data_IF_219125046964
#
_entry.id   IF_219125046964
#
_cell.length_a   1.000
_cell.length_b   1.000
_cell.length_c   1.000
_cell.angle_alpha   90.00
_cell.angle_beta   90.00
_cell.angle_gamma   90.00
#
_symmetry.space_group_name_H-M   'P 1'
#
loop_
_entity.id
_entity.type
_entity.pdbx_description
1 polymer ?
#
# COMPACT_ATOMS: atom_id res chain seq x y z
N UNK A 1 7.64 -58.58 29.20
CA UNK A 1 8.51 -58.74 30.59
C UNK A 1 9.73 -57.98 30.61
N UNK A 2 9.70 -57.63 31.83
CA UNK A 2 11.35 -56.89 32.30
C UNK A 2 11.74 -55.45 31.77
N UNK A 3 11.11 -54.28 32.09
CA UNK A 3 11.99 -53.21 32.91
C UNK A 3 13.03 -52.78 32.64
N UNK A 4 13.22 -51.63 32.42
CA UNK A 4 14.27 -50.09 33.33
C UNK A 4 14.32 -49.09 32.52
N UNK A 5 13.80 -47.98 32.78
CA UNK A 5 14.20 -47.33 33.90
C UNK A 5 15.67 -46.49 33.48
N UNK A 6 15.80 -45.01 33.80
CA UNK A 6 16.36 -44.04 33.81
C UNK A 6 17.04 -42.70 32.68
N UNK A 7 16.43 -41.80 33.06
CA UNK A 7 16.87 -40.45 33.63
C UNK A 7 18.29 -40.34 33.00
N UNK A 8 18.40 -38.95 32.38
CA UNK A 8 19.61 -37.95 32.21
C UNK A 8 18.93 -36.65 32.52
N UNK A 9 19.16 -35.72 33.17
CA UNK A 9 20.17 -34.81 33.21
C UNK A 9 20.55 -33.56 32.87
N UNK A 10 19.79 -32.63 33.81
CA UNK A 10 20.21 -31.34 33.08
C UNK A 10 21.41 -30.52 33.51
N UNK A 11 22.24 -30.19 32.61
CA UNK A 11 23.97 -29.64 32.77
C UNK A 11 23.51 -27.78 32.87
N UNK A 12 23.56 -27.16 33.74
CA UNK A 12 24.10 -26.01 34.13
C UNK A 12 25.18 -25.75 34.20
N UNK A 13 26.06 -24.47 33.16
CA UNK A 13 27.57 -24.55 34.10
C UNK A 13 27.89 -23.12 33.84
N UNK A 14 28.11 -21.93 34.88
CA UNK A 14 28.09 -20.75 35.52
C UNK A 14 29.63 -20.65 34.88
N UNK A 15 30.13 -19.48 34.22
CA UNK A 15 31.43 -18.92 34.27
C UNK A 15 31.21 -16.88 34.05
N UNK A 16 31.57 -17.18 35.01
CA UNK A 16 31.95 -15.52 35.59
C UNK A 16 32.72 -14.11 34.95
N UNK A 17 31.87 -13.18 35.59
CA UNK A 17 32.01 -11.68 35.15
C UNK A 17 33.71 -10.66 35.04
N UNK A 18 33.74 -10.23 34.11
CA UNK A 18 35.00 -8.79 33.75
C UNK A 18 34.48 -7.71 33.99
N UNK A 19 34.92 -6.75 34.70
CA UNK A 19 34.45 -5.55 34.85
C UNK A 19 35.98 -4.96 33.93
N UNK A 20 35.91 -3.78 33.33
CA UNK A 20 37.16 -2.83 33.24
C UNK A 20 36.42 -1.63 32.59
N UNK A 21 36.29 -0.31 33.72
CA UNK A 21 35.99 0.73 33.43
C UNK A 21 37.25 1.94 33.57
N UNK A 22 37.74 2.58 32.17
CA UNK A 22 38.77 3.30 31.88
C UNK A 22 37.47 5.13 31.47
N UNK A 23 38.18 5.77 32.67
CA UNK A 23 38.16 7.30 32.14
C UNK A 23 39.21 7.91 31.41
N UNK A 24 38.55 9.49 30.83
CA UNK A 24 39.21 9.84 29.75
C UNK A 24 38.37 10.82 29.08
N UNK A 25 38.88 12.11 29.80
CA UNK A 25 38.92 13.88 29.61
C UNK A 25 37.51 14.28 29.16
N UNK A 26 37.36 15.50 30.23
CA UNK A 26 36.69 16.50 29.97
C UNK A 26 37.24 17.72 28.74
N UNK A 27 36.00 17.80 28.08
CA UNK A 27 36.27 19.20 27.12
C UNK A 27 34.92 19.20 26.72
N UNK A 28 34.15 20.39 26.81
CA UNK A 28 33.35 21.55 26.39
C UNK A 28 32.13 20.97 26.57
N UNK A 29 31.20 21.41 27.66
CA UNK A 29 29.56 21.99 27.58
C UNK A 29 29.64 23.27 27.05
N UNK A 30 28.43 23.85 26.07
CA UNK A 30 27.49 24.25 26.27
C UNK A 30 26.79 25.25 24.91
N UNK A 31 26.23 24.46 24.42
CA UNK A 31 24.73 24.86 23.97
C UNK A 31 24.15 23.93 24.05
N UNK A 32 23.46 23.42 24.04
CA UNK A 32 21.78 23.60 24.42
C UNK A 32 20.85 23.13 23.17
N UNK A 33 20.13 22.07 23.49
CA UNK A 33 18.51 22.10 23.17
C UNK A 33 18.32 21.55 22.03
N UNK A 34 18.16 20.16 21.85
CA UNK A 34 16.77 19.65 21.03
C UNK A 34 17.18 18.23 21.85
N UNK A 35 16.18 17.91 22.68
CA UNK A 35 15.00 17.05 22.86
C UNK A 35 14.87 15.73 21.79
N UNK A 36 14.39 14.70 22.74
CA UNK A 36 14.36 13.42 22.39
C UNK A 36 13.37 13.09 21.00
N UNK A 37 13.66 12.53 20.56
CA UNK A 37 12.72 11.61 19.24
C UNK A 37 13.06 9.97 19.49
N UNK A 38 12.97 8.70 20.26
CA UNK A 38 13.12 7.76 20.77
C UNK A 38 13.07 7.17 19.08
N UNK A 39 13.78 5.75 19.34
CA UNK A 39 14.09 5.21 18.46
C UNK A 39 12.74 4.55 18.38
N UNK A 40 12.46 4.69 17.39
CA UNK A 40 10.96 4.30 16.53
C UNK A 40 11.76 2.30 16.60
N UNK A 41 10.98 1.10 17.16
CA UNK A 41 11.23 -0.33 16.78
C UNK A 41 10.91 0.25 15.43
N UNK A 42 11.06 -1.05 14.39
CA UNK A 42 10.60 -1.04 13.38
C UNK A 42 9.59 -1.55 13.10
N UNK A 43 8.37 -1.43 12.94
CA UNK A 43 7.24 -1.28 12.60
C UNK A 43 6.72 -2.88 11.77
N UNK A 44 7.29 -3.81 12.89
CA UNK A 44 6.24 -5.28 12.14
C UNK A 44 5.40 -5.51 12.77
N UNK A 45 4.34 -5.68 11.50
CA UNK A 45 3.16 -6.40 11.64
C UNK A 45 1.85 -4.99 11.68
N UNK A 46 1.41 -5.35 10.28
CA UNK A 46 0.64 -5.28 9.33
C UNK A 46 0.52 -4.88 7.81
N UNK A 47 1.34 -5.55 7.26
CA UNK A 47 1.40 -5.64 5.85
C UNK A 47 0.53 -6.74 5.08
N UNK A 48 -0.39 -6.94 5.63
CA UNK A 48 -1.17 -8.25 5.06
C UNK A 48 -2.68 -7.85 5.34
N UNK A 49 -3.11 -6.55 4.78
CA UNK A 49 -4.80 -6.38 4.91
C UNK A 49 -5.29 -5.74 3.54
N UNK A 50 -4.25 -4.64 2.73
CA UNK A 50 -4.33 -3.39 2.24
C UNK A 50 -4.42 -4.43 0.85
N UNK A 51 -4.89 -5.80 0.16
CA UNK A 51 -4.63 -6.24 -1.08
C UNK A 51 -5.87 -6.55 -1.48
N UNK A 52 -7.14 -6.22 -1.32
CA UNK A 52 -8.14 -6.32 -1.75
C UNK A 52 -8.98 -5.71 -1.60
N UNK A 53 -9.04 -4.77 -0.64
CA UNK A 53 -10.22 -3.45 -0.72
C UNK A 53 -9.61 -2.24 -1.15
N UNK A 54 -8.39 -1.62 -1.14
CA UNK A 54 -7.85 -0.60 -1.57
C UNK A 54 -7.98 0.09 -3.18
N UNK A 55 -7.91 -1.01 -4.08
CA UNK A 55 -8.34 -0.97 -5.43
C UNK A 55 -8.87 -0.58 -6.25
N UNK A 56 -9.88 -1.92 -5.60
CA UNK A 56 -11.02 -1.84 -6.41
C UNK A 56 -12.03 -0.60 -5.88
N UNK A 57 -12.07 -0.50 -4.50
CA UNK A 57 -13.01 0.62 -3.99
C UNK A 57 -12.51 2.27 -4.35
N UNK A 58 -11.59 2.37 -5.16
CA UNK A 58 -11.47 3.72 -5.60
C UNK A 58 -12.45 3.69 -6.78
N UNK A 59 -11.80 2.47 -7.92
CA UNK A 59 -12.75 2.18 -9.18
C UNK A 59 -13.94 2.26 -9.35
N UNK A 60 -14.48 1.34 -8.51
CA UNK A 60 -16.35 1.61 -8.64
C UNK A 60 -16.70 2.89 -8.32
N UNK A 61 -16.26 3.74 -7.92
CA UNK A 61 -16.36 5.66 -7.84
C UNK A 61 -16.43 5.77 -9.21
N UNK A 62 -15.87 5.24 -10.23
CA UNK A 62 -15.49 6.31 -11.59
C UNK A 62 -16.99 5.59 -12.35
N UNK A 63 -17.47 6.75 -13.32
CA UNK A 63 -18.87 6.64 -13.90
C UNK A 63 -18.43 5.17 -15.21
N UNK A 64 -17.41 5.40 -15.62
CA UNK A 64 -17.16 4.59 -17.10
C UNK A 64 -17.12 3.38 -16.43
N UNK A 65 -16.86 2.95 -15.09
CA UNK A 65 -16.47 1.82 -14.34
C UNK A 65 -17.80 1.66 -13.71
N UNK A 66 -18.86 2.40 -13.18
CA UNK A 66 -20.31 2.19 -12.65
C UNK A 66 -20.95 1.27 -14.38
N UNK A 67 -20.66 2.19 -15.32
CA UNK A 67 -21.44 1.33 -16.65
C UNK A 67 -20.74 0.36 -17.00
N UNK A 68 -19.52 0.21 -17.01
CA UNK A 68 -19.16 -1.19 -17.29
C UNK A 68 -19.90 -2.92 -16.51
N UNK A 69 -20.08 -2.26 -15.41
CA UNK A 69 -20.06 -3.16 -14.48
C UNK A 69 -21.42 -3.31 -13.92
N UNK A 70 -22.38 -2.68 -15.17
CA UNK A 70 -23.90 -2.09 -14.70
C UNK A 70 -24.54 -2.13 -13.42
N UNK A 71 -24.18 -1.28 -12.46
CA UNK A 71 -23.97 -1.08 -11.55
C UNK A 71 -25.53 -0.53 -11.25
N UNK A 72 -26.49 -1.10 -10.83
CA UNK A 72 -27.77 -0.64 -10.43
C UNK A 72 -28.20 0.40 -9.37
N UNK A 73 -29.44 1.14 -9.59
CA UNK A 73 -29.53 2.24 -8.99
C UNK A 73 -29.37 1.73 -7.51
N UNK A 74 -30.07 0.51 -6.92
CA UNK A 74 -30.05 -0.21 -5.63
C UNK A 74 -28.55 -0.21 -5.36
N UNK A 75 -27.55 -0.81 -5.74
CA UNK A 75 -26.54 -0.94 -5.65
C UNK A 75 -25.52 0.34 -5.70
N UNK A 76 -26.26 1.39 -6.22
CA UNK A 76 -25.81 2.69 -6.18
C UNK A 76 -25.88 3.15 -5.00
N UNK A 77 -27.22 3.20 -4.76
CA UNK A 77 -27.82 3.51 -3.34
C UNK A 77 -27.08 3.22 -2.10
N UNK A 78 -26.95 1.48 -1.73
CA UNK A 78 -26.32 1.19 -0.95
C UNK A 78 -25.21 1.02 -0.47
N UNK A 79 -24.33 1.66 -2.03
CA UNK A 79 -22.32 1.85 -1.81
C UNK A 79 -22.71 3.77 -0.90
N UNK A 80 -23.66 4.34 -1.20
CA UNK A 80 -24.06 5.74 -0.73
C UNK A 80 -24.19 5.31 0.80
N UNK A 81 -25.19 4.64 1.24
CA UNK A 81 -25.31 4.90 2.45
C UNK A 81 -24.45 3.73 3.54
N UNK A 82 -23.93 2.88 2.74
CA UNK A 82 -22.46 1.91 3.06
C UNK A 82 -21.19 3.37 3.56
N UNK A 83 -20.90 4.45 2.76
CA UNK A 83 -19.97 5.47 2.87
C UNK A 83 -20.38 6.32 3.62
N UNK A 84 -21.56 6.89 3.71
CA UNK A 84 -22.17 7.72 4.76
C UNK A 84 -22.05 7.06 6.51
N UNK A 85 -22.34 5.93 6.10
CA UNK A 85 -22.06 5.21 7.58
C UNK A 85 -20.48 4.84 8.03
N UNK A 86 -19.67 5.05 7.23
CA UNK A 86 -18.29 4.58 7.18
C UNK A 86 -17.67 5.95 7.79
N UNK A 87 -18.21 7.42 6.98
CA UNK A 87 -18.24 8.42 7.59
C UNK A 87 -18.14 9.00 9.01
N UNK A 88 -19.89 8.70 9.48
CA UNK A 88 -20.43 8.52 10.36
C UNK A 88 -19.37 7.75 11.85
N UNK A 89 -19.10 6.89 11.19
CA UNK A 89 -18.54 6.17 12.15
C UNK A 89 -17.05 6.36 12.63
N UNK A 90 -16.13 6.88 11.56
CA UNK A 90 -14.85 7.72 11.28
C UNK A 90 -14.98 8.74 12.68
N UNK A 91 -16.19 9.54 12.46
CA UNK A 91 -16.39 10.91 13.18
C UNK A 91 -16.32 10.38 14.91
N UNK A 92 -17.61 9.21 15.11
CA UNK A 92 -17.24 8.73 16.41
C UNK A 92 -15.89 8.00 17.16
N UNK A 93 -14.99 7.22 15.92
CA UNK A 93 -13.77 7.32 16.27
C UNK A 93 -12.91 8.41 16.91
N UNK A 94 -12.98 9.57 16.20
CA UNK A 94 -12.20 10.41 16.63
C UNK A 94 -11.96 10.88 18.40
N UNK A 95 -12.60 10.50 19.20
CA UNK A 95 -13.12 10.70 20.14
C UNK A 95 -12.41 9.31 21.36
N UNK A 96 -12.52 8.48 20.28
CA UNK A 96 -11.78 7.30 21.36
C UNK A 96 -10.20 6.89 22.06
N UNK A 97 -9.61 6.34 22.85
CA UNK A 97 -8.39 6.57 23.31
C UNK A 97 -7.54 5.63 21.97
N UNK A 98 -6.18 5.42 21.83
CA UNK A 98 -5.33 5.04 20.90
C UNK A 98 -5.66 3.35 20.38
N UNK A 99 -6.01 2.67 21.64
CA UNK A 99 -6.16 1.18 21.73
C UNK A 99 -7.52 1.02 20.96
N UNK A 100 -8.89 1.26 21.86
CA UNK A 100 -9.80 1.30 21.21
C UNK A 100 -10.31 2.00 20.06
N UNK A 101 -9.73 2.89 19.77
CA UNK A 101 -10.00 3.30 18.38
C UNK A 101 -8.71 2.27 17.23
N UNK A 102 -7.91 1.45 17.61
CA UNK A 102 -7.33 0.67 17.17
C UNK A 102 -8.15 -0.82 16.53
N UNK A 103 -8.87 -1.08 17.76
CA UNK A 103 -9.80 -2.37 17.83
C UNK A 103 -11.43 -1.97 16.98
N UNK A 104 -11.83 -0.53 16.78
CA UNK A 104 -12.76 -0.14 16.40
C UNK A 104 -12.60 0.20 14.79
N UNK A 105 -11.97 0.33 14.49
CA UNK A 105 -10.96 0.06 13.31
C UNK A 105 -11.37 -0.76 12.27
N UNK A 106 -10.55 -2.28 13.28
CA UNK A 106 -10.44 -3.34 13.01
C UNK A 106 -11.78 -3.80 12.42
N UNK A 107 -12.74 -4.05 13.84
CA UNK A 107 -13.92 -4.60 13.61
C UNK A 107 -14.89 -3.44 12.63
N UNK A 108 -14.79 -1.99 12.35
CA UNK A 108 -15.39 -1.54 10.82
C UNK A 108 -14.53 -1.48 9.55
N UNK A 109 -13.55 -1.87 9.40
CA UNK A 109 -12.84 -2.50 8.24
C UNK A 109 -13.84 -3.90 7.88
N UNK A 110 -13.92 -4.93 8.77
CA UNK A 110 -14.72 -6.16 8.40
C UNK A 110 -15.68 -6.30 8.19
N UNK A 111 -16.82 -5.50 8.82
CA UNK A 111 -17.74 -5.08 8.71
C UNK A 111 -17.94 -4.34 7.12
N UNK A 112 -17.37 -3.29 6.96
CA UNK A 112 -17.12 -2.51 5.58
C UNK A 112 -16.96 -3.69 4.66
N UNK A 113 -16.05 -4.41 4.74
CA UNK A 113 -15.96 -5.82 3.60
C UNK A 113 -16.99 -6.56 3.00
N UNK A 114 -17.66 -7.10 3.88
CA UNK A 114 -18.70 -7.87 4.44
C UNK A 114 -19.70 -7.05 3.69
N UNK A 115 -20.32 -6.21 3.92
CA UNK A 115 -21.05 -5.01 3.82
C UNK A 115 -20.71 -4.72 1.79
N UNK A 116 -19.58 -4.52 1.32
CA UNK A 116 -19.41 -4.23 0.28
C UNK A 116 -19.46 -5.65 -0.88
N UNK A 117 -19.22 -6.59 0.00
CA UNK A 117 -18.90 -7.91 -0.68
C UNK A 117 -20.54 -8.50 -1.11
N UNK A 118 -21.23 -7.89 -0.33
CA UNK A 118 -22.78 -8.12 -0.89
C UNK A 118 -23.86 -7.18 -1.57
N UNK A 119 -23.06 -6.01 -1.93
CA UNK A 119 -23.62 -4.94 -2.46
C UNK A 119 -23.12 -5.61 -4.18
N UNK A 120 -22.37 -5.80 -4.68
CA UNK A 120 -21.70 -6.43 -5.90
C UNK A 120 -22.34 -7.97 -6.19
N UNK A 121 -22.48 -8.36 -7.39
CA UNK A 121 -22.65 -9.48 -7.46
C UNK A 121 -21.44 -10.30 -7.50
N UNK A 122 -20.96 -11.47 -7.80
CA UNK A 122 -20.02 -12.04 -8.31
C UNK A 122 -19.12 -12.15 -9.40
N UNK A 123 -19.99 -11.91 -10.47
CA UNK A 123 -19.71 -11.08 -11.85
C UNK A 123 -18.60 -9.93 -12.03
N UNK A 124 -19.63 -8.91 -11.12
CA UNK A 124 -19.27 -7.63 -10.99
C UNK A 124 -17.86 -7.81 -10.20
N UNK A 125 -17.80 -8.05 -8.91
CA UNK A 125 -16.51 -8.63 -8.43
C UNK A 125 -15.41 -8.89 -9.53
N UNK A 126 -15.67 -10.01 -9.77
CA UNK A 126 -14.52 -10.59 -10.51
C UNK A 126 -14.14 -9.57 -11.35
N UNK A 127 -15.29 -8.40 -12.78
CA UNK A 127 -14.88 -8.02 -13.45
C UNK A 127 -14.21 -6.59 -12.76
N UNK A 128 -14.42 -6.02 -12.04
CA UNK A 128 -13.60 -5.36 -10.84
C UNK A 128 -12.41 -5.39 -10.44
N UNK A 129 -11.57 -6.62 -10.68
CA UNK A 129 -10.65 -7.23 -9.92
C UNK A 129 -9.21 -6.70 -11.31
N UNK A 130 -10.59 -7.44 -12.59
CA UNK A 130 -9.70 -7.37 -13.60
C UNK A 130 -9.83 -5.87 -13.83
N UNK A 131 -10.10 -4.99 -13.83
CA UNK A 131 -10.12 -3.49 -14.39
C UNK A 131 -9.19 -3.14 -13.22
N UNK A 132 -9.29 -3.26 -11.92
CA UNK A 132 -8.11 -3.62 -11.29
C UNK A 132 -6.50 -3.81 -11.90
N UNK A 133 -6.46 -5.13 -11.71
CA UNK A 133 -5.67 -5.15 -12.79
C UNK A 133 -4.87 -4.21 -14.16
N UNK A 134 -5.74 -4.07 -14.96
CA UNK A 134 -5.35 -3.45 -15.69
C UNK A 134 -5.54 -1.77 -15.22
N UNK A 135 -5.68 -1.17 -14.44
CA UNK A 135 -5.32 0.03 -13.65
C UNK A 135 -4.16 0.33 -13.16
N UNK A 136 -4.28 -0.64 -12.83
CA UNK A 136 -2.56 -0.98 -11.78
C UNK A 136 -1.44 -1.13 -12.77
N UNK A 137 -2.02 -1.88 -14.03
CA UNK A 137 -0.43 -2.53 -14.98
C UNK A 137 0.42 -3.33 -14.55
N UNK A 138 1.59 -3.38 -15.24
CA UNK A 138 2.66 -4.54 -14.83
C UNK A 138 3.12 -4.40 -13.15
N UNK A 139 2.90 -3.38 -12.33
CA UNK A 139 3.54 -3.04 -11.06
C UNK A 139 2.51 -3.66 -10.46
N UNK A 140 1.34 -4.29 -10.80
CA UNK A 140 0.45 -5.30 -10.08
C UNK A 140 1.22 -6.54 -9.66
N UNK A 141 2.20 -6.85 -10.55
CA UNK A 141 2.83 -8.33 -10.16
C UNK A 141 3.98 -8.19 -9.27
N UNK A 142 3.78 -7.13 -8.39
CA UNK A 142 4.54 -7.24 -7.20
C UNK A 142 3.63 -7.45 -6.16
N UNK A 143 2.63 -7.37 -6.00
CA UNK A 143 1.29 -8.04 -4.89
C UNK A 143 1.17 -9.95 -4.90
N UNK A 144 1.68 -9.91 -3.48
CA UNK A 144 1.77 -11.66 -2.81
C UNK A 144 1.37 -12.29 -4.36
N UNK A 145 -0.33 -11.86 -4.28
CA UNK A 145 -1.54 -12.88 -4.44
C UNK A 145 -1.31 -12.95 -6.20
N UNK A 146 -0.85 -11.93 -6.49
CA UNK A 146 -0.64 -11.96 -8.32
C UNK A 146 1.13 -12.96 -8.47
N UNK A 147 2.04 -12.41 -7.64
CA UNK A 147 3.14 -12.46 -7.78
C UNK A 147 3.32 -14.55 -7.68
N UNK A 148 2.29 -15.09 -6.64
CA UNK A 148 1.86 -16.39 -6.28
C UNK A 148 1.37 -17.20 -7.36
N UNK A 149 0.43 -16.18 -7.90
CA UNK A 149 -0.28 -16.89 -9.03
C UNK A 149 0.20 -17.24 -10.42
N UNK A 150 0.94 -15.88 -10.60
CA UNK A 150 2.01 -16.47 -11.75
C UNK A 150 3.32 -17.04 -11.42
N UNK A 151 3.77 -17.63 -10.22
CA UNK A 151 4.99 -18.26 -9.90
C UNK A 151 6.46 -17.57 -10.26
N UNK A 152 6.24 -16.07 -10.19
CA UNK A 152 6.83 -14.71 -10.25
C UNK A 152 8.46 -15.61 -9.23
N UNK A 153 9.58 -15.32 -9.58
CA UNK A 153 10.62 -16.00 -9.10
C UNK A 153 11.36 -15.18 -8.10
N UNK A 154 11.76 -15.00 -7.09
CA UNK A 154 12.69 -14.23 -6.31
C UNK A 154 13.33 -13.27 -7.17
N UNK A 155 14.07 -13.71 -8.51
CA UNK A 155 14.93 -13.18 -9.28
C UNK A 155 14.22 -12.36 -9.99
N UNK A 156 12.87 -12.62 -10.52
CA UNK A 156 12.00 -11.78 -11.54
C UNK A 156 11.69 -10.86 -10.53
N UNK A 157 10.85 -10.81 -9.48
CA UNK A 157 10.32 -9.79 -8.17
C UNK A 157 11.12 -8.90 -7.60
N UNK A 158 13.27 -9.04 -7.84
CA UNK A 158 13.99 -8.63 -7.52
C UNK A 158 14.04 -7.47 -8.96
N UNK A 159 14.62 -8.62 -10.04
CA UNK A 159 14.30 -7.10 -11.40
C UNK A 159 13.04 -6.01 -11.53
N UNK A 160 11.68 -6.47 -11.10
CA UNK A 160 11.08 -5.62 -11.25
C UNK A 160 10.70 -5.07 -10.04
N UNK A 161 11.27 -4.77 -8.84
CA UNK A 161 11.52 -3.94 -7.76
C UNK A 161 12.60 -2.67 -8.35
N UNK A 162 13.91 -3.44 -8.63
CA UNK A 162 14.18 -2.39 -9.67
C UNK A 162 14.03 -1.12 -10.37
N UNK A 163 13.08 -1.73 -11.31
CA UNK A 163 12.34 -1.18 -12.29
C UNK A 163 12.00 -0.02 -11.46
N UNK A 164 10.83 -0.22 -10.60
CA UNK A 164 9.93 0.75 -9.55
C UNK A 164 10.68 1.66 -8.42
N UNK A 165 11.78 1.00 -8.04
CA UNK A 165 12.61 2.16 -7.66
C UNK A 165 13.46 3.14 -8.64
N UNK A 166 13.80 3.04 -9.84
CA UNK A 166 14.31 3.87 -10.86
C UNK A 166 13.03 4.68 -11.33
N UNK A 167 11.82 3.66 -11.24
CA UNK A 167 10.84 5.20 -11.46
C UNK A 167 10.70 5.98 -10.40
N UNK A 168 10.82 5.66 -9.56
CA UNK A 168 10.61 6.25 -8.05
C UNK A 168 11.58 7.62 -8.01
N UNK A 169 12.75 7.04 -8.51
CA UNK A 169 14.22 7.70 -8.39
C UNK A 169 14.12 9.17 -9.32
N UNK A 170 13.59 8.96 -10.98
CA UNK A 170 13.76 9.43 -12.39
C UNK A 170 12.21 10.69 -11.70
N UNK A 171 10.86 10.63 -11.14
CA UNK A 171 10.05 10.93 -10.64
C UNK A 171 10.50 11.83 -9.79
N UNK A 172 11.37 11.60 -8.37
CA UNK A 172 11.97 12.21 -7.68
C UNK A 172 13.07 13.57 -8.17
N UNK A 173 13.69 13.01 -9.35
CA UNK A 173 14.68 14.42 -9.93
C UNK A 173 14.02 15.14 -10.49
N UNK A 174 13.02 14.42 -11.60
CA UNK A 174 12.19 15.41 -12.10
C UNK A 174 11.36 16.59 -10.87
N UNK A 175 11.08 16.31 -9.78
CA UNK A 175 10.26 17.16 -8.94
C UNK A 175 11.69 18.06 -8.48
N UNK A 176 12.52 17.62 -7.64
CA UNK A 176 13.67 18.43 -7.46
C UNK A 176 14.12 19.24 -8.04
N UNK A 177 14.39 19.11 -9.69
CA UNK A 177 14.89 19.47 -10.31
C UNK A 177 14.39 21.40 -10.81
N UNK A 178 13.02 21.29 -10.26
CA UNK A 178 12.24 22.88 -10.33
C UNK A 178 11.97 22.99 -11.36
N UNK A 179 10.25 23.03 -11.07
CA UNK A 179 9.04 24.16 -11.42
C UNK A 179 9.18 23.63 -12.66
N UNK A 180 8.51 22.14 -13.51
CA UNK A 180 8.35 21.81 -14.89
C UNK A 180 7.27 23.05 -15.40
N UNK A 181 7.84 23.96 -16.35
CA UNK A 181 7.08 25.06 -16.68
C UNK A 181 5.80 24.82 -17.55
N UNK A 182 5.94 23.02 -17.72
CA UNK A 182 4.77 22.75 -18.64
C UNK A 182 3.44 22.75 -17.68
N UNK A 183 3.39 22.93 -16.48
CA UNK A 183 2.11 22.86 -15.82
C UNK A 183 1.74 20.98 -15.92
N UNK A 184 0.31 21.51 -14.92
CA UNK A 184 -0.46 19.69 -15.28
C UNK A 184 -0.21 18.64 -16.08
N UNK A 185 -0.48 19.73 -17.40
CA UNK A 185 -0.61 18.52 -18.31
C UNK A 185 0.73 17.55 -18.73
N UNK A 186 1.66 18.80 -18.71
CA UNK A 186 3.30 18.14 -19.17
C UNK A 186 3.83 17.12 -18.07
N UNK A 187 3.28 17.49 -16.85
CA UNK A 187 3.84 16.35 -16.06
C UNK A 187 2.67 15.26 -15.98
N UNK A 188 1.47 15.32 -16.17
CA UNK A 188 0.47 14.23 -16.80
C UNK A 188 1.08 13.06 -17.64
N UNK A 189 1.65 13.68 -19.06
CA UNK A 189 2.35 12.64 -20.17
C UNK A 189 3.67 12.26 -19.63
N UNK A 190 4.18 13.54 -19.15
CA UNK A 190 5.40 12.53 -18.78
C UNK A 190 5.60 11.42 -17.44
N UNK A 191 4.21 11.52 -16.71
CA UNK A 191 3.84 10.45 -15.59
C UNK A 191 3.79 8.93 -16.88
N UNK A 192 2.60 9.40 -17.71
CA UNK A 192 2.17 8.35 -18.89
C UNK A 192 3.58 7.41 -19.00
N UNK A 193 4.31 8.53 -19.91
CA UNK A 193 5.44 7.82 -20.69
C UNK A 193 6.22 7.23 -19.38
N UNK A 194 6.80 7.39 -18.68
CA UNK A 194 7.41 6.69 -17.64
C UNK A 194 6.68 5.71 -16.97
N UNK A 195 5.46 5.65 -16.91
CA UNK A 195 4.40 4.43 -16.45
C UNK A 195 4.60 3.38 -17.49
N UNK A 196 4.31 3.62 -19.07
CA UNK A 196 4.43 2.72 -20.52
C UNK A 196 6.10 2.16 -20.46
N UNK A 197 6.93 3.05 -20.06
CA UNK A 197 8.29 3.04 -20.26
C UNK A 197 8.46 1.55 -19.05
N UNK A 198 7.95 1.59 -18.34
CA UNK A 198 8.37 0.62 -17.06
C UNK A 198 7.51 -0.56 -17.21
N UNK A 199 6.27 -0.51 -17.44
CA UNK A 199 5.38 -1.34 -17.56
C UNK A 199 5.86 -2.35 -19.03
N UNK A 200 6.64 -1.47 -19.99
CA UNK A 200 7.29 -2.61 -20.81
C UNK A 200 8.67 -3.53 -20.63
N UNK A 201 9.27 -2.89 -19.58
CA UNK A 201 10.37 -3.33 -18.70
C UNK A 201 10.13 -4.22 -17.86
N UNK A 202 8.99 -4.68 -17.33
CA UNK A 202 8.37 -5.21 -16.18
C UNK A 202 7.90 -6.55 -16.99
N UNK A 203 7.12 -6.51 -17.99
CA UNK A 203 6.32 -7.57 -18.63
C UNK A 203 7.97 -8.22 -19.29
N UNK A 204 8.65 -8.05 -19.93
CA UNK A 204 10.09 -8.25 -20.47
C UNK A 204 10.44 -9.02 -19.25
N UNK A 205 10.37 -9.35 -18.63
CA UNK A 205 11.21 -9.97 -17.35
C UNK A 205 10.09 -11.26 -17.43
N UNK A 206 9.01 -11.12 -17.74
CA UNK A 206 7.83 -12.52 -17.68
C UNK A 206 8.34 -13.49 -19.33
N UNK A 207 8.36 -15.09 -18.67
CA UNK A 207 7.99 -15.85 -19.43
C UNK A 207 7.28 -15.72 -20.33
N UNK A 208 6.94 -16.18 -21.65
CA UNK A 208 5.85 -16.09 -22.34
C UNK A 208 4.72 -16.81 -22.13
N UNK A 209 4.80 -17.99 -20.97
CA UNK A 209 3.48 -18.77 -20.33
C UNK A 209 3.35 -17.77 -19.05
N UNK A 210 4.19 -16.63 -18.39
CA UNK A 210 3.43 -15.78 -17.49
C UNK A 210 2.50 -14.48 -17.96
N UNK A 211 3.20 -14.40 -19.57
CA UNK A 211 2.60 -13.13 -20.08
C UNK A 211 1.41 -13.71 -20.42
N UNK A 212 1.10 -14.72 -21.01
CA UNK A 212 -0.09 -15.30 -21.34
C UNK A 212 -1.18 -15.60 -20.32
N UNK A 213 -0.78 -16.15 -19.09
CA UNK A 213 -1.49 -16.02 -17.84
C UNK A 213 -1.87 -14.80 -17.37
N UNK A 214 -0.91 -13.60 -17.58
CA UNK A 214 -1.01 -12.56 -16.93
C UNK A 214 -2.24 -11.23 -18.15
N UNK A 215 -2.19 -12.13 -18.99
CA UNK A 215 -3.48 -11.45 -20.01
C UNK A 215 -4.54 -12.04 -19.81
N UNK A 216 -5.11 -13.06 -19.12
CA UNK A 216 -6.34 -13.83 -19.54
C UNK A 216 -6.51 -13.61 -17.26
N UNK A 217 -5.76 -13.18 -16.39
CA UNK A 217 -5.89 -12.53 -15.31
C UNK A 217 -6.56 -10.85 -15.52
N UNK A 218 -5.92 -10.54 -16.45
CA UNK A 218 -6.58 -8.89 -17.13
C UNK A 218 -8.31 -8.64 -17.12
N UNK A 219 -8.30 -10.19 -18.07
CA UNK A 219 -9.61 -10.34 -18.92
C UNK A 219 -9.84 -9.23 -19.88
N UNK A 220 -10.95 -8.92 -20.10
CA UNK A 220 -11.34 -8.51 -21.59
C UNK A 220 -10.50 -6.76 -21.53
N UNK A 221 -10.03 -6.32 -22.26
CA UNK A 221 -9.08 -5.08 -22.08
C UNK A 221 -10.45 -4.00 -22.17
N UNK A 222 -10.38 -2.83 -20.96
CA UNK A 222 -11.31 -1.66 -20.80
C UNK A 222 -10.54 0.03 -21.28
N UNK A 223 -11.56 0.45 -22.10
CA UNK A 223 -11.05 1.85 -22.27
C UNK A 223 -11.64 2.85 -21.38
N UNK A 224 -10.40 3.30 -20.73
CA UNK A 224 -10.69 4.44 -19.58
C UNK A 224 -11.45 5.91 -20.13
N UNK A 225 -12.12 6.30 -19.63
CA UNK A 225 -12.84 7.81 -19.76
C UNK A 225 -11.86 8.43 -19.04
N UNK A 226 -11.25 9.27 -19.81
CA UNK A 226 -10.33 10.40 -19.21
C UNK A 226 -9.01 9.64 -19.04
N UNK A 227 -8.54 8.74 -19.37
CA UNK A 227 -7.36 7.74 -19.09
C UNK A 227 -7.27 6.99 -17.68
N UNK A 228 -6.39 6.15 -17.85
CA UNK A 228 -6.12 5.00 -17.01
C UNK A 228 -5.75 5.85 -15.96
N UNK A 229 -6.54 5.11 -14.48
CA UNK A 229 -6.60 5.87 -13.39
C UNK A 229 -5.19 5.90 -12.44
N UNK A 230 -4.57 7.21 -12.09
CA UNK A 230 -3.43 7.44 -11.41
C UNK A 230 -3.59 6.58 -10.12
N UNK A 231 -3.41 5.40 -10.18
CA UNK A 231 -3.20 4.45 -9.15
C UNK A 231 -2.04 4.68 -8.17
N UNK A 232 -1.95 5.31 -6.93
CA UNK A 232 -0.62 5.69 -6.19
C UNK A 232 -0.50 6.80 -5.69
N UNK A 233 -1.15 7.35 -4.52
CA UNK A 233 -0.75 8.67 -3.50
C UNK A 233 0.53 8.38 -2.83
N UNK A 234 1.19 7.87 -3.44
CA UNK A 234 2.59 7.52 -2.98
C UNK A 234 3.94 7.94 -4.01
N UNK A 235 3.80 8.66 -4.83
CA UNK A 235 4.71 9.10 -5.94
C UNK A 235 4.65 10.66 -5.74
N UNK A 236 3.20 11.00 -5.26
CA UNK A 236 3.20 12.58 -4.50
C UNK A 236 3.03 13.20 -2.96
N UNK A 237 3.44 12.20 -2.32
CA UNK A 237 3.56 11.70 -0.92
C UNK A 237 5.13 12.34 -0.19
N UNK A 238 5.48 13.87 -0.31
CA UNK A 238 6.70 14.17 0.15
C UNK A 238 6.50 13.75 1.89
N UNK A 239 7.55 13.57 2.70
CA UNK A 239 7.37 13.60 3.71
C UNK A 239 7.52 15.05 4.69
N UNK A 240 6.07 16.01 4.71
CA UNK A 240 6.25 16.87 4.90
C UNK A 240 4.21 17.79 4.69
N UNK A 241 3.34 16.77 4.56
CA UNK A 241 2.05 17.04 4.65
C UNK A 241 1.32 17.31 5.39
N UNK A 242 1.96 18.50 6.39
CA UNK A 242 1.26 18.85 7.89
C UNK A 242 1.54 19.73 7.58
N UNK A 243 0.25 20.75 7.68
CA UNK A 243 -0.55 22.29 8.16
C UNK A 243 -1.11 23.18 6.77
N UNK A 244 -2.38 22.45 6.82
CA UNK A 244 -2.56 23.94 5.75
C UNK A 244 -4.16 24.37 6.50
N UNK A 245 -4.29 24.18 8.07
CA UNK A 245 -5.52 24.45 8.64
C UNK A 245 -5.54 26.22 8.52
N UNK A 246 -5.71 27.00 7.21
CA UNK A 246 -6.15 28.59 7.22
C UNK A 246 -6.45 29.05 8.51
N UNK A 247 -6.38 29.87 9.56
CA UNK A 247 -6.80 30.58 10.91
C UNK A 247 -7.25 31.89 9.67
N UNK A 248 -8.20 32.06 10.07
CA UNK A 248 -8.96 33.15 9.51
C UNK A 248 -7.77 34.72 10.27
N UNK A 249 -7.77 35.68 9.58
CA UNK A 249 -7.18 36.82 10.29
C UNK A 249 -8.24 37.25 11.69
N UNK A 250 -8.00 37.54 12.70
CA UNK A 250 -8.22 38.21 13.79
C UNK A 250 -8.40 39.96 13.55
N UNK A 251 -9.27 40.32 12.97
CA UNK A 251 -9.26 41.86 13.25
C UNK A 251 -9.75 42.13 14.82
#
# INVERSE_FOLDING_TARGET
>A
MKSKLMLMAALIALVSMGFAQGEGQQGNRANRQREGIGAQPPGGGRGGQFGQGGMGGQLINRPDVQKELKITEDQLSRMQKLREGQRNRMQDFANLSPEERREAMQKAQEQNRKEQDAILTESQRNRLKELGLQAQGAMALLRPEIAKELNITTEQQSKIRGVQDEMREQAMESFRGGRQEGGREEMMKMMDEMRAKAEQRVLAVLTPAQKDQWTKMQGVPFKWEGGRPMMGGGMMGGPGGRGGAGRPPLN
#
